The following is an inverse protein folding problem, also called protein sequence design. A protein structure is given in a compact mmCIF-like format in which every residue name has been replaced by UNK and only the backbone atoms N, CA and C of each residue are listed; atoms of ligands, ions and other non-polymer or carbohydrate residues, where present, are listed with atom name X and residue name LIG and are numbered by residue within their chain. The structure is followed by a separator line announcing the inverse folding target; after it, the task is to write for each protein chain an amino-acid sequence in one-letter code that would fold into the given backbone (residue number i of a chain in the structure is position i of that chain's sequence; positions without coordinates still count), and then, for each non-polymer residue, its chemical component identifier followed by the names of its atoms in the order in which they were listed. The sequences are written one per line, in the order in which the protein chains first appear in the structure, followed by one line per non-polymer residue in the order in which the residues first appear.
data_IF_807658320681
#
_entry.id   IF_807658320681
#
_cell.length_a   1.000
_cell.length_b   1.000
_cell.length_c   1.000
_cell.angle_alpha   90.00
_cell.angle_beta   90.00
_cell.angle_gamma   90.00
#
_symmetry.space_group_name_H-M   'P 1'
#
loop_
_entity.id
_entity.type
_entity.pdbx_description
1 polymer ?
#
# COMPACT_ATOMS: atom_id res chain seq x y z
N UNK A 1 14.53 -25.47 -41.63
CA UNK A 1 14.18 -24.66 -41.58
C UNK A 1 14.28 -23.98 -39.86
N UNK A 2 14.52 -23.39 -39.44
CA UNK A 2 15.10 -23.07 -38.16
C UNK A 2 14.23 -22.04 -37.59
N UNK A 3 13.39 -22.45 -36.08
CA UNK A 3 12.22 -22.00 -35.82
C UNK A 3 12.31 -20.81 -34.80
N UNK A 4 13.62 -19.92 -35.25
CA UNK A 4 14.43 -18.97 -34.54
C UNK A 4 15.19 -17.96 -34.74
N UNK A 5 14.33 -17.23 -35.81
CA UNK A 5 14.82 -16.03 -36.56
C UNK A 5 13.57 -15.16 -36.53
N UNK A 6 13.66 -13.97 -35.43
CA UNK A 6 13.41 -12.46 -35.82
C UNK A 6 11.90 -12.03 -35.40
N UNK A 7 11.27 -12.36 -34.79
CA UNK A 7 10.39 -11.74 -34.24
C UNK A 7 10.20 -12.16 -32.80
N UNK A 8 9.84 -11.19 -31.79
CA UNK A 8 9.37 -11.33 -30.36
C UNK A 8 7.65 -11.73 -30.82
N UNK A 9 7.31 -13.27 -30.30
CA UNK A 9 6.33 -13.40 -30.23
C UNK A 9 5.16 -12.46 -29.38
N UNK A 10 3.96 -12.26 -29.57
CA UNK A 10 2.93 -11.36 -28.69
C UNK A 10 3.04 -12.18 -27.70
N UNK A 11 3.96 -12.15 -26.85
CA UNK A 11 4.35 -12.11 -25.09
C UNK A 11 3.60 -11.12 -24.53
N UNK A 12 2.57 -11.03 -23.67
CA UNK A 12 2.41 -9.68 -22.83
C UNK A 12 3.57 -9.82 -22.25
N UNK A 13 3.91 -8.41 -22.30
CA UNK A 13 5.09 -7.86 -21.48
C UNK A 13 4.69 -6.91 -20.13
N UNK A 14 5.08 -6.77 -19.11
CA UNK A 14 4.98 -6.49 -17.51
C UNK A 14 5.75 -5.12 -17.06
N UNK A 15 5.46 -4.27 -16.79
CA UNK A 15 5.97 -3.39 -16.13
C UNK A 15 5.82 -2.72 -14.66
N UNK A 16 6.23 -3.65 -13.86
CA UNK A 16 5.78 -3.62 -12.08
C UNK A 16 6.09 -1.74 -11.61
N UNK A 17 5.15 -1.03 -11.30
CA UNK A 17 5.48 0.13 -10.76
C UNK A 17 5.42 0.33 -9.47
N UNK A 18 6.37 0.40 -8.71
CA UNK A 18 5.57 0.80 -7.30
C UNK A 18 5.83 2.42 -7.03
N UNK A 19 4.50 2.36 -6.52
CA UNK A 19 3.79 4.00 -6.09
C UNK A 19 4.14 3.92 -4.27
N UNK A 20 3.79 5.84 -4.02
CA UNK A 20 4.37 6.09 -2.93
C UNK A 20 5.83 5.69 -2.29
N UNK A 21 6.51 5.30 -3.14
CA UNK A 21 7.92 5.35 -2.61
C UNK A 21 8.44 6.38 -1.53
N UNK A 22 8.20 7.78 -1.64
CA UNK A 22 8.74 8.83 -1.38
C UNK A 22 7.92 8.95 0.34
N UNK A 23 6.94 8.14 0.84
CA UNK A 23 6.35 7.90 2.03
C UNK A 23 7.22 7.12 2.71
N UNK A 24 8.23 6.18 2.38
CA UNK A 24 9.03 5.40 2.70
C UNK A 24 10.79 6.09 3.39
N UNK A 25 10.68 5.75 4.69
CA UNK A 25 11.95 6.71 5.07
C UNK A 25 13.20 6.21 4.36
N UNK A 26 13.86 7.04 3.98
CA UNK A 26 15.32 7.28 3.26
C UNK A 26 15.85 6.15 4.22
N UNK A 27 16.06 5.96 5.37
CA UNK A 27 17.08 5.25 5.57
C UNK A 27 16.17 3.49 6.26
N UNK A 28 15.35 3.18 5.42
CA UNK A 28 13.97 2.04 5.29
C UNK A 28 14.28 1.37 4.47
N UNK A 29 14.74 2.23 3.00
CA UNK A 29 15.62 1.71 2.08
C UNK A 29 16.94 1.13 2.22
N UNK A 30 16.65 -0.10 2.04
CA UNK A 30 18.38 -0.70 1.94
C UNK A 30 19.10 -0.04 0.32
N UNK A 31 20.53 0.03 1.10
CA UNK A 31 21.30 0.74 0.13
C UNK A 31 21.75 0.36 -1.26
N UNK A 32 21.32 -0.90 -1.17
CA UNK A 32 21.74 -2.28 -2.04
C UNK A 32 20.74 -2.73 -3.27
N UNK A 33 19.50 -1.67 -3.39
CA UNK A 33 18.45 -2.20 -4.45
C UNK A 33 17.32 -0.99 -4.91
N UNK A 34 17.41 -0.10 -4.66
CA UNK A 34 16.61 0.97 -5.12
C UNK A 34 17.07 2.66 -5.39
N UNK A 35 18.15 2.14 -5.92
CA UNK A 35 18.91 3.47 -6.32
C UNK A 35 18.48 3.79 -7.95
N UNK A 36 17.44 2.56 -8.29
CA UNK A 36 17.45 2.80 -9.26
C UNK A 36 15.41 2.86 -9.86
N UNK A 37 15.20 2.82 -8.64
CA UNK A 37 13.56 2.66 -8.48
C UNK A 37 12.99 4.00 -8.61
N UNK A 38 13.53 5.53 -8.39
CA UNK A 38 13.65 6.59 -8.66
C UNK A 38 13.66 7.28 -10.12
N UNK A 39 12.99 6.31 -11.09
CA UNK A 39 13.16 6.38 -12.38
C UNK A 39 11.96 7.41 -12.83
N UNK A 40 11.54 8.15 -11.95
CA UNK A 40 10.68 9.51 -12.34
C UNK A 40 9.59 9.06 -13.65
N UNK A 41 8.73 9.65 -13.38
CA UNK A 41 7.50 9.40 -14.53
C UNK A 41 7.80 9.65 -15.96
N UNK A 42 8.95 10.62 -16.29
CA UNK A 42 9.53 10.22 -17.70
C UNK A 42 9.89 9.35 -18.38
N UNK A 43 11.09 8.58 -17.29
CA UNK A 43 11.76 7.34 -17.70
C UNK A 43 10.27 6.27 -18.16
N UNK A 44 9.75 6.27 -16.88
CA UNK A 44 8.77 5.17 -17.39
C UNK A 44 7.61 5.87 -18.34
N UNK A 45 7.66 6.74 -19.02
CA UNK A 45 7.00 7.13 -20.46
C UNK A 45 8.16 6.55 -21.57
N UNK A 46 9.11 6.74 -21.38
CA UNK A 46 10.02 6.50 -22.42
C UNK A 46 10.02 5.06 -22.73
N UNK A 47 10.18 4.16 -21.75
CA UNK A 47 10.31 2.54 -21.89
C UNK A 47 8.63 2.06 -22.03
N UNK A 48 7.61 2.72 -21.32
CA UNK A 48 6.61 2.32 -21.96
C UNK A 48 6.07 2.27 -23.73
N UNK A 49 7.17 3.57 -23.97
CA UNK A 49 6.65 3.81 -25.78
C UNK A 49 8.14 2.50 -26.08
N UNK A 50 8.76 2.74 -26.17
CA UNK A 50 10.12 1.76 -26.17
C UNK A 50 9.24 0.39 -26.63
N UNK A 51 8.42 -0.61 -25.21
CA UNK A 51 7.91 -1.22 -25.33
C UNK A 51 6.92 -1.23 -26.02
N UNK A 52 6.03 -0.40 -26.22
CA UNK A 52 4.99 -0.22 -27.19
C UNK A 52 4.73 0.26 -28.40
N UNK A 53 4.81 -1.17 -29.12
CA UNK A 53 4.72 -0.91 -30.61
C UNK A 53 3.59 0.06 -31.23
N UNK A 54 3.72 0.40 -32.59
CA UNK A 54 3.05 1.52 -33.00
C UNK A 54 1.34 1.16 -33.05
N UNK A 55 1.14 0.02 -32.25
CA UNK A 55 -0.19 -0.45 -32.92
C UNK A 55 -0.54 -1.43 -31.11
N UNK A 56 0.20 -1.06 -29.97
CA UNK A 56 0.08 -1.86 -28.90
C UNK A 56 -0.76 -1.42 -27.71
N UNK A 57 -1.50 -2.28 -26.71
CA UNK A 57 -2.23 -1.49 -25.72
C UNK A 57 -1.71 -2.07 -24.54
N UNK A 58 -1.67 -0.51 -23.72
CA UNK A 58 -0.99 -0.75 -22.47
C UNK A 58 -2.50 -0.46 -21.39
N UNK A 59 -2.43 -1.57 -20.59
CA UNK A 59 -2.99 -1.54 -19.42
C UNK A 59 -2.83 -0.85 -17.97
N UNK A 60 -3.37 -0.03 -17.44
CA UNK A 60 -2.79 0.17 -15.69
C UNK A 60 -3.42 -0.65 -14.95
N UNK A 61 -2.83 -1.71 -14.01
CA UNK A 61 -3.55 -2.89 -13.47
C UNK A 61 -3.34 -2.84 -12.53
N UNK A 62 -3.97 -3.00 -11.16
CA UNK A 62 -3.53 -2.84 -9.65
C UNK A 62 -4.64 -2.64 -8.57
N UNK A 63 -4.38 -2.94 -7.45
CA UNK A 63 -5.53 -2.81 -6.31
C UNK A 63 -5.82 -1.53 -6.46
N UNK A 64 -7.30 -1.58 -6.02
CA UNK A 64 -7.85 0.02 -5.71
C UNK A 64 -7.13 1.06 -4.48
N UNK A 65 -7.15 2.27 -5.14
CA UNK A 65 -6.36 3.18 -4.22
C UNK A 65 -5.00 3.17 -3.93
N UNK A 66 -4.60 2.21 -4.74
CA UNK A 66 -2.95 2.05 -5.48
C UNK A 66 -2.32 3.37 -5.50
N UNK A 67 -2.92 4.40 -6.71
CA UNK A 67 -2.24 5.19 -7.32
C UNK A 67 -2.83 5.63 -8.88
N UNK A 68 -3.18 4.49 -9.20
CA UNK A 68 -2.91 3.88 -11.02
C UNK A 68 -3.32 5.64 -11.29
N UNK A 69 -4.47 5.87 -11.36
CA UNK A 69 -5.16 7.40 -12.13
C UNK A 69 -4.41 8.62 -11.49
N UNK A 70 -3.58 8.48 -10.79
CA UNK A 70 -2.61 9.72 -10.49
C UNK A 70 -1.40 9.22 -11.36
N UNK A 71 -0.74 8.02 -11.07
CA UNK A 71 0.19 7.84 -12.14
C UNK A 71 0.33 8.38 -13.47
N UNK A 72 -1.54 7.57 -14.19
CA UNK A 72 -1.44 7.53 -15.38
C UNK A 72 -1.80 9.46 -15.69
N UNK A 73 -2.21 10.46 -14.90
CA UNK A 73 -2.39 11.63 -14.80
C UNK A 73 -1.59 12.37 -15.08
N UNK A 74 -0.34 12.11 -14.06
CA UNK A 74 1.12 12.49 -14.04
C UNK A 74 1.98 12.12 -15.44
N UNK A 75 1.81 10.75 -16.03
CA UNK A 75 2.34 10.47 -17.74
C UNK A 75 1.91 11.39 -18.48
N UNK A 76 0.56 11.53 -18.22
CA UNK A 76 -0.31 12.49 -19.19
C UNK A 76 0.09 13.72 -19.45
N UNK A 77 0.04 14.49 -18.24
CA UNK A 77 1.30 16.04 -18.02
C UNK A 77 2.78 15.85 -18.64
N UNK A 78 3.32 15.09 -18.75
CA UNK A 78 4.95 14.60 -18.76
C UNK A 78 4.64 14.71 -20.30
N UNK A 79 3.82 14.21 -21.15
CA UNK A 79 3.65 13.67 -22.56
C UNK A 79 3.36 14.72 -23.28
N UNK A 80 3.11 16.01 -22.50
CA UNK A 80 2.89 17.70 -23.31
C UNK A 80 1.19 16.97 -24.01
N UNK A 81 0.93 16.21 -24.07
CA UNK A 81 -0.87 15.71 -24.38
C UNK A 81 -1.49 15.94 -23.82
N UNK A 82 -3.06 16.78 -24.22
CA UNK A 82 -4.09 17.02 -23.14
C UNK A 82 -4.82 15.59 -22.75
N UNK A 83 -4.73 15.24 -21.58
CA UNK A 83 -5.38 14.24 -21.05
C UNK A 83 -6.68 14.65 -21.78
N UNK A 84 -7.19 13.30 -22.89
CA UNK A 84 -8.74 13.39 -23.06
C UNK A 84 -9.14 11.94 -22.59
N UNK A 85 -10.01 11.72 -21.30
CA UNK A 85 -10.19 10.41 -20.99
C UNK A 85 -11.59 10.63 -21.53
N UNK A 86 -11.74 9.54 -22.87
CA UNK A 86 -12.93 8.92 -23.04
C UNK A 86 -13.43 7.77 -22.01
N UNK A 87 -14.53 7.98 -21.37
CA UNK A 87 -15.30 6.73 -21.30
C UNK A 87 -14.98 5.91 -21.69
N UNK A 88 -14.79 4.69 -22.13
CA UNK A 88 -14.99 3.57 -23.12
C UNK A 88 -15.86 2.57 -22.36
N UNK A 89 -17.40 2.20 -22.52
CA UNK A 89 -17.96 1.46 -21.15
C UNK A 89 -17.59 0.33 -22.31
N UNK A 90 -16.41 -0.44 -22.00
CA UNK A 90 -16.00 -1.69 -21.63
C UNK A 90 -16.96 -2.30 -20.65
N UNK A 91 -17.97 -3.56 -20.66
CA UNK A 91 -18.75 -3.76 -19.65
C UNK A 91 -17.72 -4.82 -18.54
N UNK A 92 -17.39 -4.37 -17.66
CA UNK A 92 -16.66 -5.34 -17.01
C UNK A 92 -17.73 -6.33 -15.68
N UNK A 93 -17.60 -7.09 -15.40
CA UNK A 93 -18.75 -7.40 -14.53
C UNK A 93 -18.18 -7.10 -13.46
N UNK A 94 -19.35 -6.51 -12.13
CA UNK A 94 -19.15 -6.15 -11.38
C UNK A 94 -18.30 -4.72 -10.47
N UNK A 95 -18.42 -3.74 -12.20
CA UNK A 95 -17.78 -2.44 -11.83
C UNK A 95 -18.83 -1.59 -12.13
N UNK A 96 -19.36 -0.71 -11.16
CA UNK A 96 -19.56 0.79 -12.12
C UNK A 96 -19.21 1.68 -12.74
N UNK A 97 -17.97 1.79 -13.16
CA UNK A 97 -16.90 2.88 -14.01
C UNK A 97 -16.52 1.59 -15.23
N UNK A 98 -16.63 1.57 -16.17
CA UNK A 98 -15.81 0.64 -17.20
C UNK A 98 -14.20 1.14 -17.31
N UNK A 99 -13.32 0.32 -18.27
CA UNK A 99 -12.05 0.78 -18.59
C UNK A 99 -11.93 1.99 -19.44
N UNK A 100 -10.99 3.17 -19.12
CA UNK A 100 -11.23 4.04 -19.63
C UNK A 100 -10.12 4.27 -20.32
N UNK A 101 -10.35 4.66 -21.66
CA UNK A 101 -9.28 5.04 -22.83
C UNK A 101 -8.71 6.22 -22.44
N UNK A 102 -7.17 6.55 -22.58
CA UNK A 102 -6.24 7.25 -22.55
C UNK A 102 -5.79 7.78 -23.88
N UNK A 103 -5.97 9.06 -24.72
CA UNK A 103 -5.41 9.22 -25.89
C UNK A 103 -4.20 10.08 -25.93
N UNK A 104 -3.76 10.28 -26.89
CA UNK A 104 -2.50 11.30 -26.86
C UNK A 104 -1.41 11.25 -26.11
N UNK A 105 -1.29 10.37 -25.22
CA UNK A 105 -0.16 9.68 -24.70
C UNK A 105 1.08 8.61 -25.32
N UNK A 106 0.75 7.86 -26.17
CA UNK A 106 1.75 7.01 -27.06
C UNK A 106 1.45 7.15 -27.96
N UNK A 107 3.16 6.48 -29.10
CA UNK A 107 2.71 7.10 -30.09
C UNK A 107 1.89 6.43 -31.53
N UNK A 108 1.68 6.52 -32.50
CA UNK A 108 0.99 6.02 -33.30
C UNK A 108 -0.76 6.06 -33.47
N UNK A 109 -0.91 4.30 -33.37
CA UNK A 109 -2.19 4.46 -33.37
C UNK A 109 -2.36 2.79 -31.47
N UNK A 110 -0.94 3.50 -30.69
CA UNK A 110 -0.94 2.71 -29.16
C UNK A 110 -2.13 3.20 -28.35
N UNK A 111 -2.93 2.68 -27.92
CA UNK A 111 -3.55 3.09 -26.32
C UNK A 111 -3.10 2.63 -25.40
N UNK A 112 -3.42 3.43 -24.49
CA UNK A 112 -3.42 3.55 -22.68
C UNK A 112 -5.09 3.24 -22.38
N UNK A 113 -5.18 2.27 -21.09
CA UNK A 113 -6.36 1.79 -20.46
C UNK A 113 -6.23 2.07 -18.99
N UNK A 114 -6.93 2.52 -18.49
CA UNK A 114 -7.19 2.71 -17.00
C UNK A 114 -7.78 1.75 -16.93
N UNK A 115 -7.66 0.46 -15.76
CA UNK A 115 -9.02 -0.51 -15.42
C UNK A 115 -8.96 -0.30 -14.10
N UNK A 116 -10.85 -0.70 -13.73
CA UNK A 116 -10.88 -0.71 -12.66
C UNK A 116 -10.08 -0.99 -11.62
N UNK A 117 -9.95 -0.41 -10.40
CA UNK A 117 -8.78 -1.22 -9.42
C UNK A 117 -9.59 -2.31 -8.76
N UNK A 118 -8.45 -3.39 -9.03
CA UNK A 118 -8.70 -4.41 -7.91
C UNK A 118 -8.69 -4.66 -6.83
N UNK A 119 -10.16 -4.87 -6.28
CA UNK A 119 -10.96 -5.17 -4.84
C UNK A 119 -9.89 -6.03 -4.11
N UNK A 120 -9.34 -5.29 -3.11
CA UNK A 120 -8.81 -6.43 -2.23
C UNK A 120 -9.28 -6.56 -0.52
N UNK A 121 -10.14 -7.67 -0.50
CA UNK A 121 -10.64 -7.75 0.26
C UNK A 121 -10.18 -7.96 1.76
N UNK A 122 -8.83 -8.07 2.04
CA UNK A 122 -8.35 -8.29 3.11
C UNK A 122 -7.66 -6.82 3.48
N UNK A 123 -7.92 -5.95 2.51
CA UNK A 123 -6.93 -4.53 3.15
C UNK A 123 -8.06 -3.54 4.44
N UNK A 124 -7.64 -3.05 4.81
CA UNK A 124 -8.05 -2.31 5.95
C UNK A 124 -8.98 -1.41 5.61
N UNK A 125 -8.35 -0.77 4.66
CA UNK A 125 -8.95 0.77 4.10
C UNK A 125 -10.59 -0.02 3.55
N UNK A 126 -10.40 -0.72 2.85
CA UNK A 126 -11.66 -1.43 2.58
C UNK A 126 -13.05 -1.51 3.31
N UNK A 127 -12.61 -1.60 4.59
CA UNK A 127 -13.59 -2.09 5.87
C UNK A 127 -13.51 -0.43 6.80
N UNK A 128 -12.92 0.48 6.22
CA UNK A 128 -12.84 2.29 7.11
C UNK A 128 -13.95 2.55 6.32
N UNK A 129 -14.58 4.02 7.32
CA UNK A 129 -14.95 4.60 6.43
C UNK A 129 -14.21 5.84 5.92
N UNK A 130 -14.60 6.89 5.53
CA UNK A 130 -13.78 8.03 4.57
C UNK A 130 -13.45 8.78 5.04
N UNK A 131 -13.87 9.34 6.59
CA UNK A 131 -13.35 9.96 7.74
C UNK A 131 -12.09 9.38 8.41
N UNK A 132 -12.04 7.88 8.66
CA UNK A 132 -11.16 6.90 9.14
C UNK A 132 -10.21 6.54 8.08
N UNK A 133 -10.48 6.24 6.71
CA UNK A 133 -9.60 6.70 6.05
C UNK A 133 -8.69 7.54 5.69
N UNK A 134 -8.89 9.12 6.18
CA UNK A 134 -8.39 10.03 6.23
C UNK A 134 -7.31 9.82 7.06
N UNK A 135 -7.28 9.36 8.47
CA UNK A 135 -6.56 9.14 9.71
C UNK A 135 -5.37 8.43 9.25
N UNK A 136 -5.94 7.27 8.70
CA UNK A 136 -4.77 6.03 8.03
C UNK A 136 -4.27 6.35 6.83
N UNK A 137 -4.34 7.08 6.00
CA UNK A 137 -3.93 7.13 5.16
C UNK A 137 -2.00 8.21 5.80
N UNK A 138 -1.60 7.80 4.95
CA UNK A 138 0.11 8.26 5.07
C UNK A 138 0.10 9.20 4.04
N UNK A 139 0.42 11.00 4.24
CA UNK A 139 0.04 11.50 3.36
C UNK A 139 1.57 12.31 3.06
N UNK A 140 2.27 12.06 3.87
CA UNK A 140 3.86 12.30 4.06
C UNK A 140 4.96 11.41 4.75
N UNK A 141 6.11 11.11 4.27
CA UNK A 141 7.09 10.19 5.02
C UNK A 141 6.76 9.74 6.04
N UNK A 142 7.24 8.57 6.69
CA UNK A 142 6.81 7.81 8.00
C UNK A 142 7.46 7.87 8.67
N UNK A 143 7.41 8.17 9.94
CA UNK A 143 8.59 8.66 11.10
C UNK A 143 8.06 7.11 11.81
N UNK A 144 9.45 6.56 12.27
CA UNK A 144 9.56 5.85 13.25
C UNK A 144 8.78 6.11 14.59
N UNK A 145 7.91 5.24 15.42
CA UNK A 145 7.76 4.73 16.61
C UNK A 145 8.12 4.27 17.57
N UNK A 146 9.09 4.22 17.82
CA UNK A 146 9.69 2.81 18.61
C UNK A 146 9.23 2.87 20.41
N UNK A 147 9.14 1.70 20.77
CA UNK A 147 8.85 1.51 21.79
C UNK A 147 10.01 0.24 22.60
N UNK A 148 10.29 0.39 23.63
CA UNK A 148 10.93 -0.94 24.41
C UNK A 148 10.00 -2.13 25.16
N UNK A 149 9.36 -2.63 24.59
CA UNK A 149 7.94 -3.74 25.38
C UNK A 149 8.70 -4.93 25.87
N UNK A 150 8.26 -4.87 26.74
CA UNK A 150 8.46 -6.20 27.78
C UNK A 150 7.37 -7.53 27.65
N UNK A 151 7.97 -8.55 27.90
CA UNK A 151 6.82 -9.85 28.32
C UNK A 151 6.13 -8.91 29.06
N UNK A 152 4.53 -9.68 28.61
CA UNK A 152 3.65 -9.12 29.18
C UNK A 152 2.92 -7.65 28.83
N UNK A 153 3.41 -7.19 27.76
CA UNK A 153 3.09 -5.85 27.18
C UNK A 153 2.54 -5.77 26.06
N UNK A 154 1.78 -4.84 25.75
CA UNK A 154 0.50 -4.78 24.71
C UNK A 154 0.98 -3.39 24.07
N UNK A 155 1.24 -3.40 22.67
CA UNK A 155 1.58 -2.12 22.04
C UNK A 155 -0.24 -2.08 20.97
N UNK A 156 -1.18 -1.08 21.31
CA UNK A 156 -2.50 -0.64 20.23
C UNK A 156 -1.55 -0.07 18.99
N UNK A 157 -2.23 -0.19 18.17
CA UNK A 157 -2.08 1.06 16.87
C UNK A 157 -3.30 1.39 16.39
N UNK A 158 -4.15 2.63 17.17
CA UNK A 158 -4.96 3.06 17.35
C UNK A 158 -6.04 2.11 17.69
N UNK A 159 -7.42 1.85 17.04
CA UNK A 159 -8.43 0.85 17.65
C UNK A 159 -8.29 0.02 16.27
N UNK A 160 -7.25 -0.27 15.84
CA UNK A 160 -6.95 -1.02 14.35
C UNK A 160 -6.01 -2.33 14.20
N UNK A 161 -4.93 -2.26 15.06
CA UNK A 161 -4.20 -3.39 15.48
C UNK A 161 -3.34 -3.20 16.54
N UNK A 162 -2.94 -4.71 17.27
CA UNK A 162 -2.46 -4.87 18.63
C UNK A 162 -1.44 -5.89 18.47
N UNK A 163 -0.36 -5.42 19.21
CA UNK A 163 0.40 -6.42 18.81
C UNK A 163 1.14 -6.61 20.72
N UNK A 164 1.36 -8.32 20.83
CA UNK A 164 1.21 -8.77 22.05
C UNK A 164 2.70 -8.83 22.20
N UNK A 165 3.44 -8.90 23.60
CA UNK A 165 4.94 -9.72 23.20
C UNK A 165 4.60 -10.35 24.77
N UNK A 166 4.18 -11.42 24.32
CA UNK A 166 4.00 -12.50 25.29
C UNK A 166 4.83 -13.60 26.05
N UNK A 167 5.81 -13.79 25.10
CA UNK A 167 7.37 -14.29 25.75
C UNK A 167 8.26 -13.42 25.12
N UNK A 168 9.54 -13.19 25.77
CA UNK A 168 10.52 -13.06 25.38
C UNK A 168 11.74 -13.55 26.12
N UNK A 169 12.98 -13.40 25.41
CA UNK A 169 14.60 -14.38 25.73
C UNK A 169 14.77 -13.56 26.97
N UNK A 170 14.71 -12.10 26.70
CA UNK A 170 15.11 -11.02 27.48
C UNK A 170 14.35 -9.96 27.87
N UNK A 171 14.81 -9.02 28.68
CA UNK A 171 13.79 -8.23 29.65
C UNK A 171 12.65 -7.50 28.59
N UNK A 172 13.44 -6.97 27.60
CA UNK A 172 12.23 -6.07 25.80
C UNK A 172 13.29 -6.37 25.05
N UNK A 173 12.11 -5.82 24.32
CA UNK A 173 12.57 -5.86 22.86
C UNK A 173 11.79 -4.56 21.82
N UNK A 174 13.00 -4.17 21.22
CA UNK A 174 12.21 -2.97 20.80
C UNK A 174 11.59 -3.22 19.34
N UNK A 175 10.16 -2.40 19.33
CA UNK A 175 9.32 -2.16 18.51
C UNK A 175 9.34 -1.41 17.92
N UNK A 176 9.47 -1.03 16.69
CA UNK A 176 8.99 -0.17 15.78
C UNK A 176 7.68 0.21 15.31
N UNK A 177 7.24 1.21 14.89
CA UNK A 177 5.66 1.05 14.50
C UNK A 177 6.15 2.24 13.27
N UNK A 178 5.58 1.74 11.86
CA UNK A 178 5.94 2.30 10.97
C UNK A 178 3.88 2.58 10.41
N UNK A 179 3.61 3.71 10.68
CA UNK A 179 1.98 3.74 10.28
C UNK A 179 1.99 5.44 10.50
N UNK A 180 0.76 5.82 9.71
CA UNK A 180 0.41 7.46 9.75
C UNK A 180 0.59 8.18 11.07
N UNK A 181 1.38 9.28 11.14
CA UNK A 181 1.25 9.62 12.61
C UNK A 181 0.20 10.44 13.31
N UNK A 182 -1.08 10.53 12.62
CA UNK A 182 -1.80 10.54 12.98
C UNK A 182 -2.97 9.25 13.88
N UNK A 183 -2.34 8.20 13.59
CA UNK A 183 -2.85 7.53 14.29
C UNK A 183 -2.28 7.41 15.94
N UNK A 184 -3.31 7.41 16.67
CA UNK A 184 -2.26 7.36 18.32
C UNK A 184 -2.00 5.95 18.66
N UNK A 185 -0.97 6.03 19.13
CA UNK A 185 0.10 4.37 19.69
C UNK A 185 -0.30 4.31 21.49
N UNK A 186 -0.70 3.48 21.95
CA UNK A 186 -0.60 3.29 23.22
C UNK A 186 0.17 2.00 23.75
N UNK A 187 0.69 1.98 24.62
CA UNK A 187 1.59 0.85 25.17
C UNK A 187 1.07 0.80 26.69
N UNK A 188 0.69 -0.79 27.02
CA UNK A 188 0.59 -0.64 28.62
C UNK A 188 0.80 -2.63 28.54
N UNK A 189 0.12 -3.12 29.97
CA UNK A 189 0.13 -4.14 30.55
C UNK A 189 -0.61 -5.14 28.96
N UNK A 190 -0.69 -6.22 28.97
CA UNK A 190 -1.26 -6.82 28.62
C UNK A 190 -2.65 -7.31 28.98
N UNK A 191 -2.49 -7.54 30.64
CA UNK A 191 -3.89 -7.82 30.98
C UNK A 191 -5.00 -7.00 31.16
N UNK A 192 -4.36 -5.65 30.63
CA UNK A 192 -5.31 -4.63 30.31
C UNK A 192 -5.91 -4.01 29.14
N UNK A 193 -5.32 -4.79 28.00
CA UNK A 193 -5.51 -4.59 27.16
C UNK A 193 -6.87 -4.34 26.62
N UNK A 194 -7.43 -5.62 26.77
CA UNK A 194 -9.23 -5.82 26.79
C UNK A 194 -9.82 -4.90 27.25
N UNK A 195 -9.57 -4.36 28.60
CA UNK A 195 -10.36 -3.12 28.85
C UNK A 195 -9.71 -1.58 28.42
N UNK A 196 -8.68 -1.81 28.03
CA UNK A 196 -8.26 -0.51 26.78
C UNK A 196 -9.24 -0.41 25.80
N UNK A 197 -9.24 -1.49 25.46
CA UNK A 197 -10.35 -1.89 24.11
C UNK A 197 -11.66 -1.74 24.32
N UNK A 198 -12.45 -1.81 25.08
CA UNK A 198 -13.81 -1.82 25.52
C UNK A 198 -13.83 -0.51 26.06
N UNK A 199 -13.09 0.19 26.95
CA UNK A 199 -13.29 1.29 27.52
C UNK A 199 -12.90 2.75 26.95
N UNK A 200 -11.88 2.32 25.83
CA UNK A 200 -11.11 3.53 25.37
C UNK A 200 -11.50 3.61 23.35
N UNK A 201 -12.50 2.83 23.10
CA UNK A 201 -12.86 2.99 21.68
C UNK A 201 -13.67 4.63 22.14
N UNK A 202 -13.06 4.95 20.94
CA UNK A 202 -13.30 6.43 20.41
C UNK A 202 -13.11 7.63 21.26
N UNK A 203 -12.07 7.73 21.89
CA UNK A 203 -11.73 7.95 23.03
C UNK A 203 -10.28 8.50 22.42
N UNK A 204 -9.77 7.70 22.83
CA UNK A 204 -7.77 6.98 22.61
C UNK A 204 -7.66 6.60 21.66
N UNK A 205 -8.67 5.61 21.29
CA UNK A 205 -8.36 4.73 20.27
C UNK A 205 -9.01 4.60 18.73
N UNK A 206 -8.19 6.18 18.60
CA UNK A 206 -9.13 6.70 17.06
C UNK A 206 -8.42 5.94 16.23
N UNK A 207 -9.10 5.62 14.94
CA UNK A 207 -9.99 6.18 13.88
C UNK A 207 -12.08 5.88 14.91
N UNK A 208 -12.07 4.31 15.41
CA UNK A 208 -12.95 3.85 15.78
C UNK A 208 -13.77 4.67 16.69
N UNK A 209 -14.67 5.34 16.41
CA UNK A 209 -15.59 6.24 17.35
C UNK A 209 -16.73 5.83 18.02
N UNK A 210 -17.13 4.81 18.38
CA UNK A 210 -18.26 3.89 18.91
C UNK A 210 -17.83 2.43 18.73
N UNK A 211 -18.81 1.76 19.83
CA UNK A 211 -18.89 0.46 19.58
C UNK A 211 -19.37 0.06 18.95
N UNK A 212 -20.47 0.73 17.96
CA UNK A 212 -21.39 0.25 17.01
C UNK A 212 -20.29 -0.13 15.99
N UNK A 213 -19.26 0.72 15.81
CA UNK A 213 -18.07 1.40 14.81
C UNK A 213 -17.57 -0.54 14.68
N UNK A 214 -17.08 -0.53 15.96
CA UNK A 214 -15.86 -1.80 16.48
C UNK A 214 -16.82 -2.77 15.53
N UNK A 215 -17.91 -3.23 16.03
CA UNK A 215 -18.63 -4.07 15.81
C UNK A 215 -18.98 -4.36 13.96
N UNK A 216 -18.87 -3.39 13.21
CA UNK A 216 -19.09 -3.16 11.99
C UNK A 216 -17.64 -3.46 11.09
N UNK A 217 -16.84 -3.40 11.80
CA UNK A 217 -15.23 -3.90 11.39
C UNK A 217 -14.63 -5.23 11.18
N UNK A 218 -16.02 -5.93 12.20
CA UNK A 218 -15.96 -7.66 11.90
C UNK A 218 -14.91 -7.76 13.39
N UNK A 219 -14.57 -9.19 13.80
CA UNK A 219 -14.09 -9.80 14.61
C UNK A 219 -12.28 -9.47 14.52
N UNK A 220 -11.78 -8.94 15.86
CA UNK A 220 -10.39 -9.20 15.88
C UNK A 220 -10.04 -10.75 15.22
N UNK A 221 -8.70 -11.04 14.70
CA UNK A 221 -8.71 -12.13 14.61
C UNK A 221 -7.10 -12.30 14.99
N UNK A 222 -6.58 -12.98 16.27
CA UNK A 222 -5.51 -13.47 16.98
C UNK A 222 -4.79 -13.86 15.32
N UNK A 223 -3.14 -13.63 15.74
CA UNK A 223 -2.38 -14.50 14.87
C UNK A 223 -1.00 -14.20 15.45
N UNK A 224 -0.52 -15.57 15.91
CA UNK A 224 0.50 -15.96 16.80
C UNK A 224 2.05 -16.08 15.68
N UNK A 225 3.28 -15.31 16.12
CA UNK A 225 4.44 -15.90 15.81
C UNK A 225 5.58 -15.39 16.16
N UNK A 226 6.68 -16.48 16.29
CA UNK A 226 7.74 -16.94 17.11
C UNK A 226 8.61 -15.58 16.21
N UNK A 227 9.60 -15.21 16.58
CA UNK A 227 10.62 -14.15 15.98
C UNK A 227 11.96 -14.59 17.05
N UNK A 228 13.06 -14.37 16.17
CA UNK A 228 14.20 -14.49 16.48
C UNK A 228 15.23 -13.75 15.65
N UNK A 229 15.69 -12.51 16.33
CA UNK A 229 17.35 -11.90 16.51
C UNK A 229 18.70 -11.85 16.56
N UNK A 230 19.15 -11.57 15.85
CA UNK A 230 20.81 -11.96 16.57
C UNK A 230 21.48 -10.92 16.74
N UNK A 231 21.16 -9.40 16.44
CA UNK A 231 21.13 -8.24 16.74
C UNK A 231 20.40 -6.86 17.15
N UNK A 232 20.62 -6.14 18.17
CA UNK A 232 19.90 -4.85 18.78
C UNK A 232 20.12 -4.01 17.67
N UNK A 233 20.77 -3.58 16.75
CA UNK A 233 21.51 -2.99 15.75
C UNK A 233 20.52 -3.00 14.33
N UNK A 234 19.85 -4.26 14.22
CA UNK A 234 18.95 -4.29 13.20
C UNK A 234 17.76 -4.81 13.47
N UNK A 235 16.76 -4.41 12.71
CA UNK A 235 15.41 -5.28 12.66
C UNK A 235 15.28 -6.40 12.00
N UNK A 236 14.55 -7.48 12.74
CA UNK A 236 14.66 -9.10 12.62
C UNK A 236 13.56 -9.33 11.97
N UNK A 237 12.60 -8.47 11.91
CA UNK A 237 11.23 -9.15 11.14
C UNK A 237 10.52 -7.95 10.58
N UNK A 238 9.54 -7.69 9.70
CA UNK A 238 8.75 -6.67 9.63
C UNK A 238 7.23 -7.63 9.80
N UNK A 239 6.27 -7.06 10.52
CA UNK A 239 4.78 -7.74 10.79
C UNK A 239 3.95 -6.45 9.74
N UNK A 240 3.84 -6.90 8.63
CA UNK A 240 2.78 -5.84 7.73
C UNK A 240 1.62 -6.55 7.71
N UNK A 241 0.42 -5.17 8.16
CA UNK A 241 -0.69 -4.90 7.70
C UNK A 241 -1.60 -4.09 6.80
N UNK A 242 -2.01 -5.16 6.00
CA UNK A 242 -1.86 -4.62 4.65
C UNK A 242 -3.09 -2.99 4.73
N UNK A 243 -2.30 -1.66 4.32
CA UNK A 243 -3.28 -0.46 4.35
C UNK A 243 -2.99 -0.12 5.65
N UNK A 244 -2.50 -0.56 6.62
CA UNK A 244 -2.06 0.29 7.91
C UNK A 244 -0.73 0.62 7.60
N UNK A 245 0.33 -0.50 7.47
CA UNK A 245 1.59 0.10 7.89
C UNK A 245 2.46 -1.29 7.83
#
# INVERSE_FOLDING_TARGET
MDWTEGKSGNVPRVVMVALKIDLLPTEALSPTGMEHWNWGIKNLLNELVELVEARGHVYAIGAQNAGKSTLINSLGKVSGGKVVSELTEAVVPGTTLGIVRVDGMLPGQAKLFDTPGILHPHQLMMRLTSEEQKLVHIGKELKPRTYRVGAGHSVHIAGLMRLDVEEASVDSIYLTVWASSHLPLHMGKTENACTMIETHFGRQLKPLNSQKRVEELGKWVRKECTISGNSWKVSSVDVAAAGLG
#
